data_IF_204247588189
#
_entry.id   IF_204247588189
#
_cell.length_a   1.000
_cell.length_b   1.000
_cell.length_c   1.000
_cell.angle_alpha   90.00
_cell.angle_beta   90.00
_cell.angle_gamma   90.00
#
_symmetry.space_group_name_H-M   'P 1'
#
loop_
_entity.id
_entity.type
_entity.pdbx_description
1 polymer ?
#
# COMPACT_ATOMS: atom_id res chain seq x y z
N UNK A 1 3.45 -19.17 -12.31
CA UNK A 1 2.42 -19.00 -11.58
C UNK A 1 1.69 -17.88 -11.20
N UNK A 2 0.61 -17.19 -11.19
CA UNK A 2 0.23 -15.82 -11.25
C UNK A 2 -0.04 -16.40 -9.33
N UNK A 3 0.81 -15.10 -9.07
CA UNK A 3 0.35 -14.95 -7.40
C UNK A 3 -1.17 -14.23 -7.16
N UNK A 4 -1.91 -15.04 -6.06
CA UNK A 4 -3.52 -14.59 -6.24
C UNK A 4 -3.10 -13.47 -4.80
N UNK A 5 -4.00 -12.51 -5.28
CA UNK A 5 -4.52 -11.33 -4.01
C UNK A 5 -4.85 -11.93 -2.95
N UNK A 6 -4.78 -11.76 -2.14
CA UNK A 6 -5.17 -12.33 -0.47
C UNK A 6 -5.99 -11.22 -0.23
N UNK A 7 -6.88 -11.62 1.05
CA UNK A 7 -7.24 -10.47 2.03
C UNK A 7 -6.38 -10.41 2.91
N UNK A 8 -5.40 -9.24 3.61
CA UNK A 8 -4.15 -9.33 4.09
C UNK A 8 -2.99 -9.03 3.37
N UNK A 9 -3.21 -9.15 2.63
CA UNK A 9 -2.34 -8.66 1.19
C UNK A 9 -1.40 -7.39 1.45
N UNK A 10 -0.37 -6.93 1.86
CA UNK A 10 0.23 -5.72 2.24
C UNK A 10 0.68 -4.85 0.53
N UNK A 11 -0.15 -3.76 0.29
CA UNK A 11 -0.29 -2.84 -0.70
C UNK A 11 1.26 -1.78 -0.45
N UNK A 12 1.70 -1.70 -2.21
CA UNK A 12 2.87 -0.87 -2.67
C UNK A 12 2.54 -0.04 -3.39
N UNK A 13 2.88 1.20 -3.46
CA UNK A 13 3.00 2.04 -5.08
C UNK A 13 4.24 1.31 -6.06
N UNK A 14 4.18 1.44 -7.13
CA UNK A 14 5.27 1.40 -7.81
C UNK A 14 6.66 1.94 -7.86
N UNK A 15 6.39 3.42 -7.11
CA UNK A 15 7.11 4.74 -6.70
C UNK A 15 7.92 4.46 -5.25
N UNK A 16 6.81 3.54 -4.24
CA UNK A 16 7.66 3.20 -3.21
C UNK A 16 8.10 2.28 -2.44
N UNK A 17 8.90 2.62 -1.34
CA UNK A 17 9.85 1.73 -0.16
C UNK A 17 8.77 1.20 0.31
N UNK A 18 7.85 1.75 0.58
CA UNK A 18 6.81 1.39 2.30
C UNK A 18 5.74 0.78 2.00
N UNK A 19 5.13 -0.11 2.39
CA UNK A 19 3.65 0.00 2.34
C UNK A 19 2.54 0.98 2.45
N UNK A 20 1.76 0.93 1.80
CA UNK A 20 0.88 1.97 2.05
C UNK A 20 -0.36 1.96 3.01
N UNK A 21 -0.32 0.67 3.09
CA UNK A 21 -1.84 -0.41 3.88
C UNK A 21 -1.53 -1.61 2.98
N UNK A 22 -3.34 -2.03 3.44
CA UNK A 22 -3.52 -3.82 3.36
C UNK A 22 -4.67 -3.86 2.68
N UNK A 23 -4.66 -4.67 1.90
CA UNK A 23 -6.26 -5.51 0.97
C UNK A 23 -7.07 -5.75 2.49
N UNK A 24 -7.81 -5.17 2.09
CA UNK A 24 -9.32 -5.54 3.45
C UNK A 24 -10.49 -6.33 2.79
N UNK A 25 -11.05 -6.39 1.39
CA UNK A 25 -11.89 -7.52 0.95
C UNK A 25 -11.37 -7.54 -0.67
N UNK A 26 -11.39 -8.55 -0.88
CA UNK A 26 -11.49 -8.64 -3.04
C UNK A 26 -13.13 -8.84 -3.29
N UNK A 27 -13.77 -7.66 -3.92
CA UNK A 27 -15.04 -7.89 -4.52
C UNK A 27 -15.22 -9.04 -4.89
N UNK A 28 -16.10 -10.23 -4.74
CA UNK A 28 -16.48 -10.80 -5.35
C UNK A 28 -17.27 -10.41 -7.01
N UNK A 29 -16.81 -11.03 -7.81
CA UNK A 29 -17.63 -10.79 -9.06
C UNK A 29 -17.48 -9.12 -9.39
N UNK A 30 -16.62 -8.15 -9.01
CA UNK A 30 -16.38 -7.28 -9.52
C UNK A 30 -15.02 -6.78 -9.61
N UNK A 31 -14.27 -6.50 -10.58
CA UNK A 31 -13.04 -6.48 -10.75
C UNK A 31 -11.95 -5.25 -10.05
N UNK A 32 -12.41 -5.37 -8.52
CA UNK A 32 -11.91 -4.21 -7.56
C UNK A 32 -11.70 -4.83 -6.31
N UNK A 33 -10.80 -4.12 -5.90
CA UNK A 33 -10.12 -4.82 -4.10
C UNK A 33 -10.85 -3.15 -3.56
N UNK A 34 -11.09 -3.80 -2.28
CA UNK A 34 -11.32 -2.88 -1.19
C UNK A 34 -9.96 -2.45 -0.29
N UNK A 35 -9.03 -1.82 -0.32
CA UNK A 35 -7.91 -1.56 0.52
C UNK A 35 -7.77 -0.58 1.33
N UNK A 36 -7.47 -0.65 2.52
CA UNK A 36 -7.12 0.08 3.64
C UNK A 36 -5.74 0.94 3.09
N UNK A 37 -5.71 1.70 3.55
CA UNK A 37 -4.97 3.03 3.45
C UNK A 37 -4.20 3.89 4.47
N UNK A 38 -3.39 3.70 5.05
CA UNK A 38 -3.10 4.16 6.50
C UNK A 38 -3.27 5.18 6.44
N UNK A 39 -4.18 5.69 7.95
CA UNK A 39 -4.07 7.38 8.02
C UNK A 39 -4.87 8.46 7.04
N UNK A 40 -5.62 7.15 6.16
CA UNK A 40 -6.89 7.59 5.23
C UNK A 40 -7.71 6.85 4.89
N UNK A 41 -8.09 5.58 5.45
CA UNK A 41 -9.28 5.08 5.55
C UNK A 41 -9.50 4.16 4.32
N UNK A 42 -10.51 3.79 3.98
CA UNK A 42 -10.60 2.38 3.27
C UNK A 42 -10.91 3.21 1.58
N UNK A 43 -10.45 2.33 0.83
CA UNK A 43 -10.70 2.83 -0.99
C UNK A 43 -10.90 2.03 -1.67
N UNK A 44 -11.89 1.73 -2.70
CA UNK A 44 -12.11 1.06 -3.78
C UNK A 44 -11.03 0.97 -4.54
N UNK A 45 -10.20 -0.05 -5.29
CA UNK A 45 -8.89 0.50 -5.79
C UNK A 45 -9.51 -1.03 -7.02
N UNK A 46 -9.24 -0.46 -8.66
CA UNK A 46 -9.31 -1.47 -9.54
C UNK A 46 -8.56 -2.40 -9.54
N UNK A 47 -8.62 -3.65 -10.45
CA UNK A 47 -7.52 -4.48 -10.65
C UNK A 47 -6.79 -4.31 -11.41
N UNK A 48 -7.59 -3.68 -12.72
CA UNK A 48 -6.90 -2.75 -13.60
C UNK A 48 -5.64 -1.87 -12.96
N UNK A 49 -5.54 -1.20 -11.79
CA UNK A 49 -4.23 -0.19 -11.14
C UNK A 49 -3.57 -1.06 -10.76
N UNK A 50 -3.47 -2.77 -10.38
CA UNK A 50 -2.81 -3.33 -9.83
C UNK A 50 -2.00 -3.57 -11.19
N UNK A 51 -0.42 -3.16 -10.74
CA UNK A 51 0.78 -3.53 -11.65
C UNK A 51 1.60 -4.85 -11.80
N UNK A 52 1.32 -5.08 -10.54
CA UNK A 52 2.28 -6.27 -10.45
C UNK A 52 1.57 -7.07 -8.59
N UNK A 53 1.61 -8.47 -8.79
CA UNK A 53 1.66 -9.14 -7.51
C UNK A 53 2.63 -10.02 -7.54
N UNK A 54 3.04 -10.68 -5.91
CA UNK A 54 4.19 -11.32 -6.27
C UNK A 54 4.99 -10.85 -4.70
N UNK A 55 5.23 -12.33 -3.66
CA UNK A 55 5.36 -12.40 -2.49
C UNK A 55 4.26 -12.12 -1.55
N UNK A 56 3.16 -12.07 -1.58
CA UNK A 56 1.57 -11.57 -0.88
C UNK A 56 1.94 -10.04 -0.90
N UNK A 57 2.41 -9.59 -1.49
CA UNK A 57 2.43 -7.97 -1.72
C UNK A 57 2.16 -7.48 -2.86
N UNK A 58 1.25 -7.07 -2.96
CA UNK A 58 0.37 -6.32 -4.39
C UNK A 58 0.71 -4.70 -4.48
N UNK A 59 1.25 -4.95 -5.82
CA UNK A 59 1.96 -3.26 -6.19
C UNK A 59 0.96 -2.73 -7.40
N UNK A 60 0.41 -1.69 -6.57
CA UNK A 60 0.02 -1.01 -7.32
C UNK A 60 0.36 0.54 -8.49
N UNK A 61 -0.07 0.66 -9.37
CA UNK A 61 0.37 2.09 -10.47
C UNK A 61 -0.05 2.90 -10.14
N UNK A 62 0.84 3.50 -9.41
CA UNK A 62 0.09 5.34 -9.05
C UNK A 62 -0.41 5.91 -10.26
N UNK A 63 -0.07 6.17 -11.60
CA UNK A 63 -0.98 6.52 -12.44
C UNK A 63 -2.16 6.09 -12.71
N UNK A 64 -2.53 4.84 -12.69
CA UNK A 64 -4.20 3.86 -13.07
C UNK A 64 -4.72 4.48 -12.04
N UNK A 65 -4.81 4.96 -10.34
CA UNK A 65 -5.35 5.29 -9.40
C UNK A 65 -6.15 6.55 -9.33
N UNK A 66 -7.35 6.81 -9.02
CA UNK A 66 -8.17 8.24 -9.00
C UNK A 66 -7.33 9.32 -7.95
N UNK A 67 -7.83 10.18 -8.54
CA UNK A 67 -6.93 11.58 -7.65
C UNK A 67 -7.20 11.58 -6.33
N UNK A 68 -8.57 11.06 -5.74
CA UNK A 68 -8.67 10.67 -4.27
C UNK A 68 -7.89 9.46 -3.60
N UNK A 69 -7.43 8.89 -4.23
CA UNK A 69 -6.75 7.87 -3.79
C UNK A 69 -4.88 7.66 -3.57
N UNK A 70 -4.35 8.72 -4.90
CA UNK A 70 -3.38 9.55 -4.57
C UNK A 70 -3.08 10.46 -3.99
N UNK A 71 -4.07 11.45 -3.42
CA UNK A 71 -3.72 12.38 -2.25
C UNK A 71 -4.27 11.57 -1.17
N UNK A 72 -4.70 10.24 -0.72
CA UNK A 72 -4.73 9.78 0.55
C UNK A 72 -3.69 8.88 0.40
N UNK A 73 -3.04 8.53 -0.68
CA UNK A 73 -1.26 8.20 -0.39
C UNK A 73 -0.38 9.06 0.02
N UNK A 74 -0.36 10.13 -0.98
CA UNK A 74 0.55 11.27 -0.81
C UNK A 74 0.37 11.58 0.82
N UNK A 75 -1.07 11.69 1.62
CA UNK A 75 -1.09 12.08 2.78
C UNK A 75 -0.34 11.36 3.89
N UNK A 76 -0.69 9.65 3.40
CA UNK A 76 -0.23 8.79 4.50
C UNK A 76 1.29 8.96 4.52
N UNK A 77 2.17 8.98 3.17
CA UNK A 77 3.46 9.59 3.17
C UNK A 77 3.78 10.56 4.03
N UNK A 78 3.19 11.74 3.86
CA UNK A 78 3.38 13.03 4.40
C UNK A 78 3.33 13.04 5.96
N UNK A 79 2.58 11.76 6.66
CA UNK A 79 2.40 12.43 8.19
C UNK A 79 3.95 11.52 8.47
N UNK A 80 4.19 10.80 7.74
CA UNK A 80 5.85 10.38 8.04
C UNK A 80 6.92 10.94 8.18
N UNK A 81 6.88 12.06 7.64
CA UNK A 81 8.13 13.54 7.04
C UNK A 81 7.57 14.27 8.34
N UNK A 82 7.32 14.46 9.31
CA UNK A 82 8.40 15.36 10.27
C UNK A 82 9.04 15.40 11.61
N UNK A 83 9.24 13.78 12.33
CA UNK A 83 9.85 13.30 13.10
C UNK A 83 10.00 12.04 13.69
N UNK A 84 10.53 11.50 12.55
CA UNK A 84 11.36 9.95 13.06
C UNK A 84 12.66 9.92 12.95
N UNK A 85 13.19 10.42 13.92
CA UNK A 85 14.32 10.24 14.07
C UNK A 85 14.25 8.56 14.76
N UNK A 86 14.95 7.90 14.35
CA UNK A 86 15.69 6.55 14.42
C UNK A 86 16.44 6.95 15.38
N UNK A 87 16.10 6.15 16.99
CA UNK A 87 17.52 5.88 17.79
C UNK A 87 18.56 5.30 17.38
N UNK A 88 19.63 6.28 17.14
CA UNK A 88 21.16 5.69 16.76
C UNK A 88 21.07 4.14 17.61
N UNK A 89 21.63 3.16 16.80
CA UNK A 89 21.77 1.73 16.81
C UNK A 89 23.24 2.53 17.59
N UNK A 90 23.32 2.88 18.71
CA UNK A 90 24.52 2.87 19.16
C UNK A 90 24.42 2.03 20.13
N UNK A 91 25.34 0.86 20.23
CA UNK A 91 26.59 0.55 20.78
C UNK A 91 25.92 0.05 22.61
N UNK A 92 26.53 -1.21 22.62
CA UNK A 92 27.92 -1.76 23.24
C UNK A 92 27.29 -3.48 22.91
N UNK A 93 28.42 -4.02 22.75
CA UNK A 93 29.64 -4.47 23.16
C UNK A 93 29.57 -4.71 24.43
N UNK A 94 29.63 -6.39 24.81
CA UNK A 94 30.77 -7.07 24.98
C UNK A 94 29.91 -8.63 25.33
#
# INVERSE_FOLDING_TARGET
MHEQITQGSMVFITDGADGIGAVREIRRGLPELLVYIENAGDFVIPISAVKDVHSGKVVLDFDRLDLRVRNAIRHARDAEDSHYVAPASGEEEE
#
